data_IF_044260059184
#
_entry.id   IF_044260059184
#
_cell.length_a   1.000
_cell.length_b   1.000
_cell.length_c   1.000
_cell.angle_alpha   90.00
_cell.angle_beta   90.00
_cell.angle_gamma   90.00
#
_symmetry.space_group_name_H-M   'P 1'
#
loop_
_entity.id
_entity.type
_entity.pdbx_description
1 polymer ?
#
# COMPACT_ATOMS: atom_id res chain seq x y z
N UNK A 1 -2.11 14.21 26.52
CA UNK A 1 -0.71 13.50 26.68
C UNK A 1 -0.54 12.23 26.11
N UNK A 2 -1.69 11.34 25.46
CA UNK A 2 -1.71 10.37 24.57
C UNK A 2 -0.65 9.97 23.39
N UNK A 3 -0.85 11.35 22.74
CA UNK A 3 0.19 10.98 21.36
C UNK A 3 1.35 11.31 21.05
N UNK A 4 1.93 11.61 22.88
CA UNK A 4 3.33 11.99 22.72
C UNK A 4 3.95 10.58 23.08
N UNK A 5 3.48 9.51 24.20
CA UNK A 5 3.91 8.44 24.44
C UNK A 5 4.22 7.26 23.45
N UNK A 6 3.08 7.75 22.58
CA UNK A 6 3.12 6.81 20.97
C UNK A 6 4.57 6.89 20.40
N UNK A 7 4.36 8.21 20.05
CA UNK A 7 5.65 8.35 18.84
C UNK A 7 7.01 8.07 19.56
N UNK A 8 7.17 8.05 20.68
CA UNK A 8 8.57 7.29 21.71
C UNK A 8 8.54 5.70 21.22
N UNK A 9 7.71 5.29 21.53
CA UNK A 9 7.53 3.89 21.45
C UNK A 9 7.81 3.22 20.36
N UNK A 10 7.38 3.87 19.22
CA UNK A 10 7.42 3.30 17.57
C UNK A 10 8.63 4.31 16.81
N UNK A 11 9.91 5.04 17.75
CA UNK A 11 11.16 5.32 17.39
C UNK A 11 11.66 4.63 16.28
N UNK A 12 11.86 3.46 17.23
CA UNK A 12 12.86 2.17 16.33
C UNK A 12 12.31 1.54 14.94
N UNK A 13 11.22 1.84 14.62
CA UNK A 13 10.42 1.31 13.66
C UNK A 13 10.72 2.45 12.31
N UNK A 14 10.63 3.42 12.57
CA UNK A 14 11.15 4.58 11.85
C UNK A 14 12.34 3.95 11.44
N UNK A 15 13.65 3.12 11.19
CA UNK A 15 14.62 2.50 10.51
C UNK A 15 14.11 1.29 9.88
N UNK A 16 14.61 1.85 8.85
CA UNK A 16 14.39 0.79 7.48
C UNK A 16 14.35 -0.64 8.11
N UNK A 17 15.80 -0.98 8.88
CA UNK A 17 16.06 -2.27 9.02
C UNK A 17 15.34 -2.86 10.01
N UNK A 18 14.41 -2.37 11.27
CA UNK A 18 13.53 -2.98 11.89
C UNK A 18 12.26 -2.85 11.26
N UNK A 19 12.01 -1.91 10.34
CA UNK A 19 10.84 -2.04 10.07
C UNK A 19 10.75 -3.45 8.98
N UNK A 20 11.88 -3.41 7.89
CA UNK A 20 11.99 -4.32 7.23
C UNK A 20 11.69 -5.99 8.13
N UNK A 21 12.31 -5.80 8.89
CA UNK A 21 12.68 -7.77 9.78
C UNK A 21 11.18 -7.22 10.51
N UNK A 22 10.47 -6.44 10.84
CA UNK A 22 9.05 -7.13 11.36
C UNK A 22 8.25 -6.96 10.34
N UNK A 23 8.26 -6.70 9.03
CA UNK A 23 7.52 -6.80 8.27
C UNK A 23 7.62 -8.82 7.41
N UNK A 24 9.03 -9.30 7.25
CA UNK A 24 9.40 -10.19 7.71
C UNK A 24 9.07 -11.32 8.67
N UNK A 25 8.96 -11.10 9.74
CA UNK A 25 8.59 -11.93 11.01
C UNK A 25 7.25 -12.10 10.73
N UNK A 26 6.07 -11.25 10.52
CA UNK A 26 4.87 -10.99 10.90
C UNK A 26 4.18 -11.70 9.53
N UNK A 27 4.75 -12.10 8.46
CA UNK A 27 4.61 -12.59 7.23
C UNK A 27 3.86 -12.50 5.92
N UNK A 28 3.27 -10.74 6.72
CA UNK A 28 2.91 -9.62 5.21
C UNK A 28 3.39 -9.79 3.95
N UNK A 29 4.41 -10.15 3.91
CA UNK A 29 5.23 -9.59 2.34
C UNK A 29 5.21 -11.01 1.50
N UNK A 30 5.18 -12.29 2.49
CA UNK A 30 4.74 -13.52 1.96
C UNK A 30 3.13 -13.29 1.34
N UNK A 31 2.11 -12.86 2.22
CA UNK A 31 0.87 -12.81 1.73
C UNK A 31 0.67 -12.19 0.80
N UNK A 32 1.31 -10.91 0.58
CA UNK A 32 1.11 -10.11 -0.36
C UNK A 32 1.93 -10.44 -1.55
N UNK A 33 3.23 -11.12 -1.66
CA UNK A 33 3.72 -11.82 -2.85
C UNK A 33 2.87 -13.11 -3.45
N UNK A 34 1.80 -13.45 -2.50
CA UNK A 34 0.75 -15.18 -3.05
C UNK A 34 -0.38 -14.28 -3.85
N UNK A 35 -1.05 -13.21 -2.89
CA UNK A 35 -2.08 -12.15 -3.79
C UNK A 35 -1.61 -11.77 -4.78
N UNK A 36 -0.57 -11.32 -5.07
CA UNK A 36 -0.30 -10.77 -6.28
C UNK A 36 0.14 -11.52 -7.40
N UNK A 37 0.65 -12.79 -6.97
CA UNK A 37 1.19 -13.81 -8.04
C UNK A 37 -0.21 -14.38 -8.64
N UNK A 38 -0.92 -14.76 -7.68
CA UNK A 38 -2.38 -15.35 -7.83
C UNK A 38 -3.57 -14.74 -8.83
N UNK A 39 -3.34 -13.43 -8.35
CA UNK A 39 -4.48 -12.32 -9.07
C UNK A 39 -4.39 -11.36 -9.86
N UNK A 40 -3.01 -11.18 -10.04
CA UNK A 40 -2.21 -10.29 -10.99
C UNK A 40 -1.17 -10.49 -11.74
N UNK A 41 -1.76 -10.42 -13.35
CA UNK A 41 -1.01 -10.74 -14.48
C UNK A 41 -0.12 -8.76 -14.90
N UNK A 42 1.38 -9.21 -14.44
CA UNK A 42 1.81 -7.92 -15.32
C UNK A 42 2.28 -8.48 -16.66
N UNK A 43 2.63 -7.78 -17.38
CA UNK A 43 3.53 -7.19 -18.71
C UNK A 43 4.66 -6.40 -17.88
N UNK A 44 5.63 -7.06 -19.37
CA UNK A 44 6.98 -6.24 -18.77
C UNK A 44 7.34 -5.38 -19.08
N UNK A 45 6.48 -4.79 -19.53
CA UNK A 45 6.89 -3.06 -20.23
C UNK A 45 5.81 -2.29 -19.50
N UNK A 46 4.90 -3.03 -18.51
CA UNK A 46 3.99 -2.03 -17.58
C UNK A 46 3.95 -1.30 -17.23
N UNK A 47 4.04 -0.22 -16.62
CA UNK A 47 4.51 1.16 -15.79
C UNK A 47 3.49 0.87 -14.11
N UNK A 48 4.59 0.87 -13.66
CA UNK A 48 3.57 0.46 -12.01
C UNK A 48 4.12 1.71 -11.08
N UNK A 49 2.96 2.58 -10.64
CA UNK A 49 3.28 3.19 -9.64
C UNK A 49 2.88 2.83 -8.12
N UNK A 50 4.21 2.76 -6.90
CA UNK A 50 3.45 2.29 -6.19
C UNK A 50 4.01 3.47 -4.51
N UNK A 51 2.79 3.66 -4.20
CA UNK A 51 2.54 4.69 -3.51
C UNK A 51 2.87 3.92 -1.74
N UNK A 52 3.51 5.09 -1.40
CA UNK A 52 4.08 5.00 0.28
C UNK A 52 4.89 3.77 -0.20
N UNK A 53 5.98 3.62 -1.05
CA UNK A 53 6.75 2.21 -1.34
C UNK A 53 7.26 1.43 -0.57
N UNK A 54 7.78 2.68 0.20
CA UNK A 54 8.97 2.11 1.82
C UNK A 54 10.06 2.03 1.25
N UNK A 55 10.57 0.93 1.58
CA UNK A 55 12.19 0.79 1.02
C UNK A 55 12.14 0.15 -0.08
N UNK A 56 11.46 -0.25 -0.97
CA UNK A 56 10.89 -0.65 -2.11
C UNK A 56 10.87 -2.51 -2.29
N UNK A 57 10.04 -3.18 -1.38
CA UNK A 57 9.70 -4.21 -0.83
C UNK A 57 9.24 -4.93 -1.64
N UNK A 58 8.17 -4.38 -2.60
CA UNK A 58 7.23 -4.65 -3.70
C UNK A 58 8.02 -5.52 -5.10
N UNK A 59 9.43 -4.77 -5.12
CA UNK A 59 10.03 -5.19 -6.22
C UNK A 59 10.91 -6.58 -5.65
N UNK A 60 10.10 -7.45 -4.63
CA UNK A 60 10.79 -8.59 -4.03
C UNK A 60 10.17 -9.52 -5.05
N UNK A 61 8.76 -9.42 -5.07
CA UNK A 61 8.03 -10.63 -6.03
C UNK A 61 6.99 -9.84 -7.22
N UNK A 62 7.53 -8.83 -7.58
CA UNK A 62 6.85 -8.05 -9.01
C UNK A 62 7.62 -8.09 -10.50
N UNK A 63 7.68 -9.00 -11.22
CA UNK A 63 7.82 -9.38 -12.21
C UNK A 63 9.01 -7.85 -12.68
N UNK A 64 9.70 -7.84 -13.51
CA UNK A 64 10.71 -6.89 -14.68
C UNK A 64 9.10 -6.20 -15.10
N UNK A 65 8.97 -4.61 -14.57
CA UNK A 65 8.15 -3.60 -15.11
C UNK A 65 8.79 -2.13 -14.82
N UNK A 66 8.01 -1.30 -15.24
CA UNK A 66 8.53 -0.05 -15.34
C UNK A 66 8.15 0.52 -14.25
N UNK A 67 9.19 0.33 -12.90
CA UNK A 67 8.72 0.67 -11.25
C UNK A 67 9.02 2.19 -11.17
N UNK A 68 7.83 2.96 -10.90
CA UNK A 68 8.40 4.35 -9.98
C UNK A 68 7.46 4.04 -8.78
N UNK A 69 8.24 4.42 -7.76
CA UNK A 69 7.76 4.41 -5.93
C UNK A 69 8.17 5.98 -5.26
N UNK A 70 7.16 5.91 -4.54
CA UNK A 70 7.54 7.08 -4.12
C UNK A 70 6.93 7.17 -2.35
N UNK A 71 7.60 8.00 -1.55
CA UNK A 71 7.46 7.78 -0.10
C UNK A 71 7.55 9.13 0.64
N UNK A 72 7.15 10.02 1.63
CA UNK A 72 7.47 11.34 2.08
C UNK A 72 9.21 10.82 3.27
N UNK A 73 9.41 9.51 3.43
CA UNK A 73 10.41 8.82 4.11
C UNK A 73 11.60 9.26 3.18
N UNK A 74 12.50 10.31 3.43
CA UNK A 74 14.00 9.99 2.48
C UNK A 74 14.69 9.09 2.88
N UNK A 75 15.00 8.70 4.40
CA UNK A 75 15.28 7.43 4.74
C UNK A 75 14.77 6.47 4.12
N UNK A 76 13.10 5.87 4.14
CA UNK A 76 13.11 4.82 3.17
C UNK A 76 13.58 4.98 1.77
N UNK A 77 13.32 5.95 0.81
CA UNK A 77 13.94 6.37 -0.26
C UNK A 77 15.31 5.89 -0.55
N UNK A 78 16.47 6.59 0.58
CA UNK A 78 17.34 6.10 0.30
C UNK A 78 18.01 4.59 0.10
N UNK A 79 17.21 3.72 1.19
CA UNK A 79 17.44 2.37 1.03
C UNK A 79 16.60 1.48 -0.11
N UNK A 80 15.55 2.21 -0.49
CA UNK A 80 15.02 1.42 -1.76
C UNK A 80 16.14 1.87 -2.85
N UNK A 81 16.51 3.06 -3.14
CA UNK A 81 17.80 3.39 -3.96
C UNK A 81 18.89 2.85 -4.25
N UNK A 82 19.58 2.44 -2.99
CA UNK A 82 20.45 1.76 -3.10
C UNK A 82 20.49 0.07 -3.37
N UNK A 83 19.31 -0.28 -2.80
CA UNK A 83 18.73 -2.01 -2.91
C UNK A 83 18.47 -2.27 -4.56
N UNK A 84 17.44 -1.25 -4.79
CA UNK A 84 16.50 -1.47 -6.41
C UNK A 84 16.55 -0.54 -7.88
N UNK A 85 18.00 0.50 -7.05
CA UNK A 85 17.90 1.50 -7.96
C UNK A 85 17.94 1.02 -9.51
N UNK A 86 18.82 0.28 -9.79
CA UNK A 86 18.86 -0.65 -11.17
C UNK A 86 17.04 -1.09 -11.24
N UNK A 87 16.24 -1.29 -10.97
CA UNK A 87 14.84 -1.84 -11.15
C UNK A 87 13.77 -1.14 -10.95
N UNK A 88 14.21 0.40 -10.71
CA UNK A 88 12.66 1.40 -11.04
C UNK A 88 13.48 2.68 -9.97
N UNK A 89 12.70 3.37 -10.11
CA UNK A 89 12.77 5.04 -9.77
C UNK A 89 11.87 5.26 -8.78
N UNK A 90 12.60 5.88 -7.39
CA UNK A 90 12.35 6.26 -6.22
C UNK A 90 12.39 7.84 -6.38
N UNK A 91 11.15 8.28 -5.48
CA UNK A 91 11.14 9.58 -5.32
C UNK A 91 10.48 9.95 -3.68
N UNK A 92 11.40 10.58 -2.81
CA UNK A 92 11.04 11.34 -2.14
C UNK A 92 9.64 12.67 -2.29
N UNK A 93 8.82 12.32 -1.38
CA UNK A 93 7.43 13.19 -1.94
C UNK A 93 6.01 12.37 -1.62
N UNK A 94 5.55 12.95 -1.70
CA UNK A 94 3.87 13.21 -1.45
C UNK A 94 3.01 13.02 -2.55
N UNK A 95 1.74 12.51 -2.17
CA UNK A 95 0.94 12.43 -3.62
C UNK A 95 0.29 13.50 -4.10
N UNK A 96 0.26 14.78 -3.86
CA UNK A 96 0.43 16.16 -4.43
C UNK A 96 1.89 16.83 -4.34
N UNK A 97 2.55 16.36 -4.64
CA UNK A 97 3.58 17.25 -5.31
C UNK A 97 4.05 17.12 -6.63
N UNK A 98 4.24 17.86 -7.35
CA UNK A 98 4.25 18.08 -8.70
C UNK A 98 5.75 17.04 -9.53
N UNK A 99 6.59 16.85 -8.46
CA UNK A 99 7.49 16.05 -8.84
C UNK A 99 6.92 14.21 -8.98
N UNK A 100 6.17 13.82 -7.99
CA UNK A 100 5.34 13.01 -8.00
C UNK A 100 4.49 12.70 -9.72
N UNK A 101 3.36 14.20 -9.72
CA UNK A 101 2.77 13.95 -10.58
C UNK A 101 3.37 13.80 -11.80
N UNK A 102 4.44 14.30 -12.16
CA UNK A 102 5.14 14.49 -13.77
C UNK A 102 5.91 12.62 -13.87
N UNK A 103 6.32 12.11 -12.85
CA UNK A 103 6.59 10.57 -13.13
C UNK A 103 5.47 9.45 -13.34
N UNK A 104 4.88 10.17 -12.30
CA UNK A 104 3.30 8.71 -12.72
C UNK A 104 2.49 8.71 -13.53
N UNK A 105 2.41 9.94 -14.33
CA UNK A 105 1.55 10.29 -15.59
C UNK A 105 1.19 8.55 -15.96
N UNK A 106 0.35 7.95 -16.90
CA UNK A 106 -0.18 7.22 -17.42
C UNK A 106 0.41 5.88 -17.56
N UNK A 107 -0.28 5.55 -15.74
CA UNK A 107 0.42 4.22 -15.11
C UNK A 107 -0.89 3.55 -15.54
N UNK A 108 -0.11 2.08 -15.96
CA UNK A 108 -0.71 0.67 -16.36
C UNK A 108 -1.38 -0.07 -14.90
N UNK A 109 -0.59 0.02 -14.00
CA UNK A 109 -1.46 -0.48 -12.41
C UNK A 109 -0.06 0.95 -11.01
N UNK A 110 -1.32 1.05 -10.34
CA UNK A 110 -1.11 1.54 -9.07
C UNK A 110 -1.51 0.95 -8.10
N UNK A 111 -0.27 0.81 -7.22
CA UNK A 111 0.03 0.07 -5.80
C UNK A 111 -0.59 1.20 -4.70
N UNK A 112 -1.37 0.28 -3.31
CA UNK A 112 -1.38 0.93 -2.58
C UNK A 112 -0.86 -0.40 -1.48
N UNK A 113 0.01 -0.69 -0.69
CA UNK A 113 0.21 -2.34 0.02
C UNK A 113 0.58 -1.48 1.83
N UNK A 114 -0.42 -1.55 2.48
CA UNK A 114 -0.39 -1.31 3.68
C UNK A 114 -0.04 0.18 4.24
N UNK A 115 0.03 0.96 3.55
CA UNK A 115 0.04 2.19 3.85
C UNK A 115 -1.17 3.32 4.23
N UNK A 116 -2.60 3.17 3.27
CA UNK A 116 -3.93 3.77 3.84
C UNK A 116 -3.86 4.20 5.06
N UNK A 117 -3.93 3.16 5.95
CA UNK A 117 -3.88 3.04 7.19
C UNK A 117 -3.78 3.85 8.01
N UNK A 118 -1.93 3.87 7.36
CA UNK A 118 -1.47 4.86 8.32
C UNK A 118 -1.78 6.47 8.24
N UNK A 119 -2.78 6.58 7.45
CA UNK A 119 -2.90 8.18 6.56
C UNK A 119 -4.21 8.61 7.33
N UNK A 120 -4.51 9.95 6.90
CA UNK A 120 -5.97 10.23 7.26
C UNK A 120 -6.62 10.25 6.37
N UNK A 121 -7.80 10.29 6.40
CA UNK A 121 -8.84 10.58 5.08
C UNK A 121 -8.87 11.21 4.03
N UNK A 122 -7.80 12.66 4.43
CA UNK A 122 -7.51 14.05 3.54
C UNK A 122 -6.55 13.33 3.00
N UNK A 123 -5.48 12.51 3.16
CA UNK A 123 -4.49 11.99 2.62
C UNK A 123 -5.02 10.71 1.72
N UNK A 124 -5.60 9.88 1.93
CA UNK A 124 -6.27 8.82 1.48
C UNK A 124 -6.82 9.18 0.40
N UNK A 125 -7.49 9.80 0.74
CA UNK A 125 -8.33 10.84 -0.78
C UNK A 125 -7.47 11.34 -1.72
N UNK A 126 -6.31 12.34 -1.44
CA UNK A 126 -5.30 12.75 -2.31
C UNK A 126 -4.89 11.42 -2.98
N UNK A 127 -4.19 10.34 -2.32
CA UNK A 127 -3.80 8.75 -3.08
C UNK A 127 -4.80 8.39 -4.23
N UNK A 128 -5.66 8.40 -3.93
CA UNK A 128 -6.80 7.94 -4.58
C UNK A 128 -6.82 8.82 -5.95
N UNK A 129 -7.38 9.89 -5.35
CA UNK A 129 -7.41 10.77 -6.59
C UNK A 129 -6.28 11.07 -7.64
N UNK A 130 -4.95 10.70 -6.98
CA UNK A 130 -3.78 10.18 -7.74
C UNK A 130 -3.62 9.44 -8.72
N UNK A 131 -3.87 7.80 -8.01
CA UNK A 131 -4.15 7.12 -9.13
C UNK A 131 -5.35 6.94 -9.97
N UNK A 132 -6.37 7.77 -9.67
CA UNK A 132 -8.12 8.30 -10.47
C UNK A 132 -7.46 8.71 -12.01
N UNK A 133 -6.23 10.03 -11.89
CA UNK A 133 -5.59 10.40 -12.41
C UNK A 133 -4.90 10.39 -13.38
N UNK A 134 -3.56 9.63 -13.27
CA UNK A 134 -2.97 8.99 -13.54
C UNK A 134 -2.96 7.63 -14.33
N UNK A 135 -3.95 6.96 -13.56
CA UNK A 135 -4.14 5.84 -14.30
C UNK A 135 -4.76 5.55 -15.79
N UNK A 136 -4.38 4.69 -16.47
CA UNK A 136 -4.79 4.76 -17.83
C UNK A 136 -6.44 4.04 -18.13
N UNK A 137 -7.09 4.75 -19.22
CA UNK A 137 -8.47 3.95 -19.14
C UNK A 137 -8.77 2.58 -18.43
N UNK A 138 -7.40 1.65 -19.39
CA UNK A 138 -7.26 0.22 -19.01
C UNK A 138 -6.63 -0.24 -17.81
N UNK A 139 -6.14 0.94 -16.67
CA UNK A 139 -5.54 0.75 -15.82
C UNK A 139 -6.44 0.27 -14.85
N UNK A 140 -5.32 -0.40 -13.75
CA UNK A 140 -5.78 -0.93 -12.42
C UNK A 140 -5.35 -0.23 -11.09
N UNK A 141 -6.00 -0.20 -10.14
CA UNK A 141 -5.59 0.06 -8.91
C UNK A 141 -5.42 -1.11 -7.83
N UNK A 142 -4.78 -1.38 -7.10
CA UNK A 142 -4.11 -2.25 -5.91
C UNK A 142 -4.05 -2.00 -5.17
N UNK A 143 -5.06 -2.40 -4.10
CA UNK A 143 -5.48 -2.00 -2.59
C UNK A 143 -4.83 -3.48 -1.63
N UNK A 144 -4.46 -2.86 -0.84
CA UNK A 144 -4.08 -4.60 0.23
C UNK A 144 -3.40 -3.41 1.24
N UNK A 145 -4.96 -3.81 1.87
CA UNK A 145 -4.64 -2.74 3.76
C UNK A 145 -5.67 -3.89 4.88
N UNK A 146 -5.12 -3.87 6.16
CA UNK A 146 -5.58 -4.21 7.03
C UNK A 146 -7.20 -3.99 6.96
N UNK A 147 -7.91 -4.25 7.67
CA UNK A 147 -9.62 -4.01 7.91
C UNK A 147 -10.21 -4.86 9.07
N UNK A 148 -10.91 -4.28 9.93
CA UNK A 148 -11.82 -4.70 10.90
C UNK A 148 -12.70 -5.87 10.35
N UNK A 149 -13.17 -6.70 10.67
CA UNK A 149 -14.05 -7.83 10.24
C UNK A 149 -14.84 -8.71 11.61
N UNK A 150 -15.80 -9.03 11.39
CA UNK A 150 -16.52 -9.82 11.96
C UNK A 150 -16.09 -11.21 12.43
N UNK A 151 -14.97 -11.79 11.87
CA UNK A 151 -14.34 -12.98 11.91
C UNK A 151 -12.88 -12.78 12.45
N UNK A 152 -12.26 -11.61 13.07
CA UNK A 152 -11.15 -11.60 13.74
C UNK A 152 -10.87 -11.80 15.07
N UNK A 153 -10.60 -12.70 15.48
CA UNK A 153 -10.39 -13.24 16.88
C UNK A 153 -9.92 -11.68 17.60
N UNK A 154 -10.04 -12.26 18.69
CA UNK A 154 -9.42 -11.19 20.70
C UNK A 154 -7.98 -10.87 19.78
N UNK A 155 -7.32 -11.33 19.52
CA UNK A 155 -5.91 -10.93 19.48
C UNK A 155 -5.74 -10.43 18.20
N UNK A 156 -6.15 -10.93 17.08
CA UNK A 156 -6.09 -10.14 15.89
C UNK A 156 -6.70 -8.75 16.19
N UNK A 157 -7.86 -8.31 16.83
CA UNK A 157 -8.69 -6.99 17.01
C UNK A 157 -7.43 -6.43 17.56
N UNK A 158 -6.51 -6.77 19.14
CA UNK A 158 -5.83 -6.07 19.96
C UNK A 158 -4.52 -5.64 19.09
N UNK A 159 -3.68 -6.23 17.68
CA UNK A 159 -2.95 -6.13 17.50
C UNK A 159 -3.33 -4.94 16.44
N UNK A 160 -4.26 -5.46 15.72
CA UNK A 160 -4.68 -3.82 15.07
C UNK A 160 -5.20 -2.49 15.60
N UNK A 161 -5.53 -2.99 17.09
CA UNK A 161 -5.89 -1.41 17.79
C UNK A 161 -4.05 -1.02 17.92
N UNK A 162 -2.87 -1.51 18.69
CA UNK A 162 -2.23 -1.03 18.74
C UNK A 162 -1.42 -1.10 17.11
N UNK A 163 -1.84 -1.09 15.99
CA UNK A 163 -1.17 -0.94 14.86
C UNK A 163 -0.98 0.95 15.15
N UNK A 164 -0.02 1.24 14.42
CA UNK A 164 0.77 2.53 14.23
C UNK A 164 -0.16 3.36 13.81
N UNK A 165 -0.94 2.80 12.28
CA UNK A 165 -1.62 3.50 11.38
C UNK A 165 -3.13 4.43 12.33
N UNK A 166 -3.63 3.68 13.24
CA UNK A 166 -4.56 4.30 13.62
C UNK A 166 -5.90 4.38 12.88
N UNK A 167 -6.07 4.09 12.12
CA UNK A 167 -7.17 4.77 11.11
C UNK A 167 -7.34 3.01 9.83
N UNK A 168 -7.90 2.36 10.13
CA UNK A 168 -7.68 0.91 9.87
C UNK A 168 -9.58 0.42 10.35
N UNK A 169 -9.78 0.68 8.58
CA UNK A 169 -11.29 0.81 8.15
C UNK A 169 -12.05 -0.70 8.21
N UNK A 170 -12.93 -0.47 8.73
CA UNK A 170 -13.82 -1.58 8.01
C UNK A 170 -14.06 -2.29 6.51
N UNK A 171 -13.96 -3.41 6.37
CA UNK A 171 -14.45 -4.11 4.90
C UNK A 171 -14.98 -3.29 4.09
N UNK A 172 -15.94 -2.79 5.00
CA UNK A 172 -17.06 -2.37 4.15
C UNK A 172 -17.09 -0.66 3.93
N UNK A 173 -16.49 -0.02 5.01
CA UNK A 173 -15.58 1.22 4.41
C UNK A 173 -15.12 1.52 3.20
N UNK A 174 -13.94 0.71 3.60
CA UNK A 174 -13.00 0.70 2.76
C UNK A 174 -13.88 0.12 0.86
N UNK A 175 -14.75 -0.87 0.75
CA UNK A 175 -15.61 -0.65 -0.66
C UNK A 175 -16.21 0.74 -0.82
N UNK A 176 -17.10 1.00 0.13
CA UNK A 176 -17.74 2.60 0.08
C UNK A 176 -16.41 3.43 -0.65
N UNK A 177 -15.53 3.33 0.15
CA UNK A 177 -14.41 4.51 -0.37
C UNK A 177 -13.97 4.04 -1.63
N UNK A 178 -13.52 2.95 -1.95
CA UNK A 178 -13.36 2.89 -3.55
C UNK A 178 -13.89 3.22 -4.37
N UNK A 179 -15.38 3.16 -4.19
CA UNK A 179 -16.23 2.69 -5.06
C UNK A 179 -16.88 4.20 -5.48
N UNK A 180 -16.17 5.59 -4.86
CA UNK A 180 -16.33 6.55 -4.99
C UNK A 180 -14.97 7.20 -6.48
N UNK A 181 -13.95 6.47 -6.55
CA UNK A 181 -13.06 6.30 -7.65
C UNK A 181 -13.06 5.56 -8.45
N UNK A 182 -13.48 3.98 -8.10
CA UNK A 182 -13.32 2.85 -9.22
C UNK A 182 -14.74 2.53 -9.61
N UNK A 183 -15.25 1.85 -10.75
CA UNK A 183 -16.69 1.77 -11.22
C UNK A 183 -16.52 0.27 -10.62
N UNK A 184 -15.18 -0.61 -11.26
CA UNK A 184 -15.48 -1.64 -10.81
C UNK A 184 -14.68 -2.49 -9.70
N UNK A 185 -14.73 -3.53 -8.82
CA UNK A 185 -13.98 -3.76 -7.62
C UNK A 185 -14.30 -5.37 -7.49
N UNK A 186 -13.03 -5.72 -7.97
CA UNK A 186 -12.82 -7.37 -7.54
C UNK A 186 -11.96 -7.73 -6.33
N UNK A 187 -12.89 -7.60 -5.46
CA UNK A 187 -13.06 -7.73 -4.17
C UNK A 187 -12.21 -9.69 -3.17
N UNK A 188 -11.18 -8.99 -2.94
CA UNK A 188 -10.05 -10.60 -2.15
C UNK A 188 -10.07 -10.35 -0.56
N UNK A 189 -11.20 -11.18 0.35
CA UNK A 189 -10.75 -10.97 1.82
C UNK A 189 -9.89 -12.33 2.23
N UNK A 190 -8.53 -11.46 2.41
CA UNK A 190 -7.41 -12.59 2.90
C UNK A 190 -7.27 -13.20 4.53
N UNK A 191 -6.91 -13.80 4.76
CA UNK A 191 -6.48 -14.13 6.42
C UNK A 191 -5.22 -14.93 5.59
N UNK A 192 -3.92 -13.87 5.77
CA UNK A 192 -2.34 -14.44 5.92
C UNK A 192 -2.70 -15.61 7.37
N UNK A 193 -2.07 -16.40 7.39
CA UNK A 193 -1.74 -17.38 8.44
C UNK A 193 -0.61 -17.06 9.23
N UNK A 194 -1.01 -16.21 10.25
CA UNK A 194 -0.81 -15.95 12.10
C UNK A 194 -0.94 -16.48 12.56
N UNK A 195 -0.55 -16.59 13.81
CA UNK A 195 -0.64 -17.17 15.07
C UNK A 195 -2.26 -16.57 15.46
N UNK A 196 -2.47 -15.38 15.61
CA UNK A 196 -3.70 -14.77 15.23
C UNK A 196 -4.85 -14.68 13.98
N UNK A 197 -6.14 -14.21 13.83
CA UNK A 197 -6.74 -14.14 12.92
C UNK A 197 -6.83 -12.60 13.33
N UNK A 198 -5.94 -12.29 11.88
CA UNK A 198 -6.26 -10.66 11.51
C UNK A 198 -6.69 -10.30 10.03
N UNK A 199 -7.94 -9.92 9.81
CA UNK A 199 -7.77 -9.60 7.95
C UNK A 199 -7.81 -8.74 6.96
N UNK A 200 -6.95 -8.84 6.03
CA UNK A 200 -6.61 -8.17 5.20
C UNK A 200 -7.68 -7.61 4.12
N UNK A 201 -8.00 -6.82 3.77
CA UNK A 201 -8.89 -6.64 2.57
C UNK A 201 -8.06 -6.25 1.18
N UNK A 202 -8.19 -6.96 0.41
CA UNK A 202 -7.64 -6.88 -0.69
C UNK A 202 -8.29 -6.62 -1.76
N UNK A 203 -8.57 -5.24 -2.96
CA UNK A 203 -9.19 -4.86 -3.94
C UNK A 203 -8.52 -4.63 -5.34
N UNK A 204 -8.61 -5.68 -6.47
CA UNK A 204 -8.42 -4.68 -7.60
C UNK A 204 -9.21 -3.92 -8.48
N UNK A 205 -8.97 -2.75 -8.22
CA UNK A 205 -9.86 -1.63 -8.71
C UNK A 205 -9.67 -1.36 -10.31
N UNK A 206 -10.75 -1.02 -11.01
CA UNK A 206 -10.77 -1.28 -12.35
C UNK A 206 -11.89 0.18 -12.70
N UNK A 207 -11.47 0.82 -13.66
CA UNK A 207 -12.57 1.83 -14.65
C UNK A 207 -12.78 3.08 -13.44
N UNK A 208 -10.94 3.51 -13.47
CA UNK A 208 -11.35 4.92 -12.94
C UNK A 208 -12.16 6.23 -13.45
N UNK A 209 -13.12 6.43 -11.97
CA UNK A 209 -14.49 7.10 -12.66
C UNK A 209 -13.92 8.82 -13.06
N UNK A 210 -14.43 9.29 -14.21
CA UNK A 210 -13.88 10.49 -14.72
C UNK A 210 -14.73 11.77 -13.63
N UNK A 211 -13.97 12.45 -13.38
CA UNK A 211 -13.56 13.46 -12.41
C UNK A 211 -14.96 14.61 -13.09
#
# INVERSE_FOLDING_TARGET
MAKASRDTLYAPLRLPRVYNLLQSLTGGSRDRADFVKRHVLFRSDEKVVDAGCGTGSALEFLPPVKYVGFDPNSGYIHAAQSRYGSRGQFLCGDADSSEVWELVQSADTFLSFGVLHHLTDSQIRKILSLAQRCLRQSGRFIFYEPCFSARDDVLGRICMNLDRGGNIKTDQAWRALLSEYFATLEEHLRRPVYWFRYTIQAFICRDPRQL
#
